data_IF_632694622264
#
_entry.id   IF_632694622264
#
_cell.length_a   1.000
_cell.length_b   1.000
_cell.length_c   1.000
_cell.angle_alpha   90.00
_cell.angle_beta   90.00
_cell.angle_gamma   90.00
#
_symmetry.space_group_name_H-M   'P 1'
#
loop_
_entity.id
_entity.type
_entity.pdbx_description
1 polymer ?
#
# COMPACT_ATOMS: atom_id res chain seq x y z
N UNK A 1 4.53 5.36 13.82
CA UNK A 1 5.62 4.09 13.01
C UNK A 1 5.37 2.45 13.26
N UNK A 2 5.13 1.30 13.17
CA UNK A 2 5.75 0.53 12.97
C UNK A 2 7.04 0.05 12.92
N UNK A 3 8.02 0.08 13.37
CA UNK A 3 9.62 -0.39 13.66
C UNK A 3 9.70 -1.21 12.46
N UNK A 4 9.51 -1.55 11.56
CA UNK A 4 9.82 -2.65 10.62
C UNK A 4 10.79 -2.94 10.03
N UNK A 5 11.42 -2.17 10.30
CA UNK A 5 13.36 -1.97 9.33
C UNK A 5 14.10 -2.92 10.24
N UNK A 6 14.13 -2.97 11.21
CA UNK A 6 15.01 -4.12 12.32
C UNK A 6 14.07 -5.14 12.66
N UNK A 7 13.03 -5.33 11.55
CA UNK A 7 12.14 -7.05 11.74
C UNK A 7 13.20 -8.08 10.76
N UNK A 8 13.37 -9.11 11.27
CA UNK A 8 14.52 -10.30 10.84
C UNK A 8 13.77 -10.61 9.85
N UNK A 9 14.40 -11.35 8.83
CA UNK A 9 14.17 -11.04 7.10
C UNK A 9 12.92 -12.73 7.39
N UNK A 10 13.02 -13.64 8.08
CA UNK A 10 12.28 -15.16 7.95
C UNK A 10 10.74 -14.17 8.30
N UNK A 11 10.57 -13.22 9.37
CA UNK A 11 9.18 -13.01 9.75
C UNK A 11 8.79 -12.16 8.72
N UNK A 12 9.34 -10.97 8.15
CA UNK A 12 8.92 -10.07 6.95
C UNK A 12 8.53 -11.32 5.80
N UNK A 13 9.43 -12.65 5.44
CA UNK A 13 8.86 -13.78 4.49
C UNK A 13 7.53 -13.97 4.79
N UNK A 14 7.53 -14.59 6.30
CA UNK A 14 5.76 -15.19 6.51
C UNK A 14 4.83 -14.63 6.76
N UNK A 15 5.39 -12.94 6.77
CA UNK A 15 4.28 -11.86 7.07
C UNK A 15 3.49 -11.51 5.32
N UNK A 16 4.96 -12.15 4.27
CA UNK A 16 3.89 -11.83 3.32
C UNK A 16 3.36 -13.12 3.17
N UNK A 17 4.12 -14.16 3.27
CA UNK A 17 3.34 -15.64 2.36
C UNK A 17 1.74 -15.46 3.37
N UNK A 18 1.84 -15.13 4.42
CA UNK A 18 0.30 -14.96 5.16
C UNK A 18 -0.57 -14.35 4.14
N UNK A 19 -0.26 -13.05 3.65
CA UNK A 19 -0.87 -12.06 2.65
C UNK A 19 -1.14 -12.12 1.89
N UNK A 20 -0.29 -12.74 0.99
CA UNK A 20 -1.07 -13.86 0.06
C UNK A 20 -2.20 -14.44 0.06
N UNK A 21 -2.01 -15.48 1.03
CA UNK A 21 -3.04 -16.37 1.62
C UNK A 21 -4.13 -16.11 2.33
N UNK A 22 -4.36 -14.77 2.58
CA UNK A 22 -5.91 -13.81 3.32
C UNK A 22 -6.27 -12.69 2.23
N UNK A 23 -5.33 -12.11 1.14
CA UNK A 23 -6.49 -11.03 0.75
C UNK A 23 -6.28 -11.77 -0.53
N UNK A 24 -7.69 -12.02 -1.01
CA UNK A 24 -7.59 -12.43 -2.42
C UNK A 24 -7.68 -11.38 -3.61
N UNK A 25 -7.79 -11.58 -4.66
CA UNK A 25 -6.96 -10.69 -5.80
C UNK A 25 -7.85 -9.84 -6.29
N UNK A 26 -9.46 -9.47 -5.49
CA UNK A 26 -10.43 -8.88 -5.81
C UNK A 26 -10.33 -7.98 -4.70
N UNK A 27 -9.63 -7.55 -3.75
CA UNK A 27 -9.21 -6.71 -2.45
C UNK A 27 -8.40 -5.68 -3.14
N UNK A 28 -7.30 -6.23 -3.80
CA UNK A 28 -6.80 -4.50 -5.28
C UNK A 28 -7.50 -4.03 -5.47
N UNK A 29 -8.46 -4.74 -6.34
CA UNK A 29 -9.23 -3.71 -7.17
C UNK A 29 -10.50 -3.08 -6.61
N UNK A 30 -10.69 -3.01 -5.32
CA UNK A 30 -11.70 -2.60 -4.69
C UNK A 30 -11.40 -1.80 -3.34
N UNK A 31 -9.91 -2.20 -2.90
CA UNK A 31 -9.41 -1.37 -1.40
C UNK A 31 -8.22 -0.19 -2.23
N UNK A 32 -7.99 -0.32 -3.02
CA UNK A 32 -7.05 0.94 -4.00
C UNK A 32 -7.41 1.69 -4.77
N UNK A 33 -7.10 3.03 -4.53
CA UNK A 33 -7.32 3.92 -5.64
C UNK A 33 -5.90 4.13 -6.48
N UNK A 34 -6.58 3.70 -7.76
CA UNK A 34 -5.19 3.64 -8.76
C UNK A 34 -4.96 5.18 -9.40
N UNK A 35 -3.65 5.67 -8.91
CA UNK A 35 -2.99 7.14 -9.91
C UNK A 35 -2.16 6.81 -11.12
N UNK A 36 -2.08 7.80 -11.76
CA UNK A 36 -0.61 7.85 -12.93
C UNK A 36 0.31 8.70 -11.74
N UNK A 37 1.70 8.25 -12.02
CA UNK A 37 2.95 8.99 -11.21
C UNK A 37 3.04 10.43 -11.46
N UNK A 38 2.22 10.98 -12.11
CA UNK A 38 2.80 12.85 -11.81
C UNK A 38 1.78 13.26 -10.68
N UNK A 39 0.32 12.24 -10.90
CA UNK A 39 -0.48 12.55 -9.65
C UNK A 39 -0.06 12.11 -8.31
N UNK A 40 1.15 11.45 -8.04
CA UNK A 40 1.85 11.26 -6.74
C UNK A 40 2.08 12.35 -5.67
N UNK A 41 2.66 13.27 -6.21
CA UNK A 41 2.58 14.40 -4.79
C UNK A 41 1.50 15.20 -4.76
N UNK A 42 0.71 15.26 -5.48
CA UNK A 42 -0.92 16.11 -5.21
C UNK A 42 -1.36 15.26 -4.36
N UNK A 43 -1.50 14.13 -4.70
CA UNK A 43 -2.18 12.55 -3.59
C UNK A 43 -1.77 12.73 -2.33
N UNK A 44 -0.17 13.11 -2.43
CA UNK A 44 0.27 12.72 -1.16
C UNK A 44 0.10 14.23 -0.04
N UNK A 45 0.16 15.03 -0.99
CA UNK A 45 -0.34 16.39 -0.07
C UNK A 45 -2.00 16.24 0.41
N UNK A 46 -2.67 15.46 -0.26
CA UNK A 46 -4.22 15.41 0.05
C UNK A 46 -4.19 14.13 1.34
N UNK A 47 -3.10 13.51 1.14
CA UNK A 47 -3.10 12.35 1.99
C UNK A 47 -2.86 12.95 3.81
N UNK A 48 -1.80 13.29 3.32
CA UNK A 48 -1.43 14.50 4.99
C UNK A 48 -2.00 15.08 5.22
N UNK A 49 -2.94 15.80 4.55
CA UNK A 49 -4.25 16.64 5.24
C UNK A 49 -5.21 16.03 5.29
N UNK A 50 -5.50 14.52 5.33
CA UNK A 50 -6.69 13.82 5.76
C UNK A 50 -7.75 14.08 4.85
N UNK A 51 -7.27 14.54 3.54
CA UNK A 51 -8.76 14.74 2.66
C UNK A 51 -8.92 13.22 2.11
N UNK A 52 -7.74 11.83 1.82
CA UNK A 52 -8.32 11.01 1.50
C UNK A 52 -7.14 10.06 2.41
N UNK A 53 -8.26 8.58 2.29
CA UNK A 53 -7.47 7.62 3.19
C UNK A 53 -7.69 6.58 2.74
N UNK A 54 -6.82 5.49 3.38
CA UNK A 54 -7.06 4.03 2.09
C UNK A 54 -5.94 3.68 1.97
N UNK A 55 -5.89 3.14 0.77
CA UNK A 55 -4.74 2.80 0.15
C UNK A 55 -4.76 3.51 -1.84
N UNK A 56 -3.37 3.80 -2.05
CA UNK A 56 -3.46 4.36 -3.32
C UNK A 56 -1.88 3.47 -4.37
N UNK A 57 -2.55 3.05 -5.36
CA UNK A 57 -1.45 2.55 -6.43
C UNK A 57 -1.48 3.32 -7.28
N UNK A 58 0.54 3.44 -7.00
CA UNK A 58 0.59 4.35 -8.46
C UNK A 58 1.17 3.63 -9.75
N UNK A 59 -0.05 3.70 -10.27
CA UNK A 59 0.65 2.97 -11.78
C UNK A 59 1.90 3.73 -12.97
N UNK A 60 2.72 3.09 -12.88
CA UNK A 60 4.27 3.57 -13.41
C UNK A 60 4.29 2.95 -14.78
N UNK A 61 3.36 2.75 -15.64
CA UNK A 61 3.77 1.79 -17.12
C UNK A 61 2.13 1.66 -17.31
#
# INVERSE_FOLDING_TARGET
>A
GVDSVHTPLHRRQTAWERLAGILPDSFYQQATHEIALEQAPATAAALLNNQITGRTLVKIR
#
